data_IF_595310201461
#
_entry.id   IF_595310201461
#
_cell.length_a   1.000
_cell.length_b   1.000
_cell.length_c   1.000
_cell.angle_alpha   90.00
_cell.angle_beta   90.00
_cell.angle_gamma   90.00
#
_symmetry.space_group_name_H-M   'P 1'
#
loop_
_entity.id
_entity.type
_entity.pdbx_description
1 polymer ?
#
# COMPACT_ATOMS: atom_id res chain seq x y z
N UNK A 1 10.24 19.24 -5.81
CA UNK A 1 11.79 19.14 -4.95
C UNK A 1 11.42 20.20 -3.92
N UNK A 2 12.22 19.96 -2.38
CA UNK A 2 11.44 20.40 -1.31
C UNK A 2 12.67 19.57 -0.23
N UNK A 3 13.48 20.97 0.58
CA UNK A 3 14.21 20.51 1.53
C UNK A 3 13.80 19.26 2.53
N UNK A 4 14.26 18.40 2.91
CA UNK A 4 13.96 17.31 4.31
C UNK A 4 14.10 18.39 5.78
N UNK A 5 15.19 19.42 5.43
CA UNK A 5 15.24 20.40 6.93
C UNK A 5 15.20 19.99 7.68
N UNK A 6 16.69 19.15 8.70
CA UNK A 6 16.63 18.24 9.77
C UNK A 6 17.56 19.11 10.82
N UNK A 7 18.58 20.02 10.02
CA UNK A 7 18.72 21.34 10.95
C UNK A 7 17.34 22.10 11.23
N UNK A 8 16.50 22.49 10.85
CA UNK A 8 15.17 23.12 11.71
C UNK A 8 15.07 24.87 10.53
N UNK A 9 14.07 25.17 11.08
CA UNK A 9 14.16 27.08 10.92
C UNK A 9 14.60 26.98 9.71
N UNK A 10 15.32 28.00 9.05
CA UNK A 10 15.69 28.01 7.98
C UNK A 10 16.74 27.55 7.07
N UNK A 11 17.42 26.89 7.80
CA UNK A 11 18.52 26.22 7.52
C UNK A 11 18.05 25.48 6.22
N UNK A 12 17.28 24.40 6.21
CA UNK A 12 16.63 23.92 5.21
C UNK A 12 17.76 22.68 4.25
N UNK A 13 17.97 21.93 4.89
CA UNK A 13 19.41 21.12 4.61
C UNK A 13 18.77 20.23 3.49
N UNK A 14 19.07 19.32 2.87
CA UNK A 14 19.02 18.28 2.34
C UNK A 14 18.07 18.52 1.17
N UNK A 15 18.25 19.31 0.07
CA UNK A 15 17.13 19.53 -1.08
C UNK A 15 16.84 18.16 -1.57
N UNK A 16 15.63 17.41 -1.51
CA UNK A 16 15.04 16.38 -2.23
C UNK A 16 14.50 16.36 -3.47
N UNK A 17 14.40 15.27 -4.24
CA UNK A 17 13.94 15.19 -5.59
C UNK A 17 13.10 14.14 -5.67
N UNK A 18 11.06 14.15 -5.88
CA UNK A 18 10.51 13.67 -6.14
C UNK A 18 9.60 13.42 -7.29
N UNK A 19 9.26 11.90 -7.69
CA UNK A 19 8.76 11.90 -8.66
C UNK A 19 7.00 11.46 -8.90
N UNK A 20 6.05 12.05 -9.37
CA UNK A 20 5.07 11.26 -9.44
C UNK A 20 4.20 11.13 -10.49
N UNK A 21 3.27 10.29 -10.36
CA UNK A 21 2.38 10.16 -11.67
C UNK A 21 0.85 10.67 -11.19
N UNK A 22 0.46 11.22 -9.81
CA UNK A 22 -0.93 11.47 -9.48
C UNK A 22 -0.77 10.18 -8.95
N UNK A 23 -0.22 8.99 -8.65
CA UNK A 23 -0.87 7.82 -8.13
C UNK A 23 0.38 7.24 -6.90
N UNK A 24 1.32 7.53 -7.77
CA UNK A 24 2.71 6.76 -7.14
C UNK A 24 3.45 8.07 -7.04
N UNK A 25 4.41 7.85 -5.29
CA UNK A 25 4.91 8.76 -4.73
C UNK A 25 6.15 8.52 -4.98
N UNK A 26 7.36 8.60 -5.73
CA UNK A 26 9.10 8.40 -5.63
C UNK A 26 10.23 9.01 -5.01
N UNK A 27 10.77 8.88 -4.02
CA UNK A 27 11.80 9.72 -3.87
C UNK A 27 13.18 9.32 -4.97
N UNK A 28 13.25 10.74 -5.41
CA UNK A 28 14.62 10.30 -6.77
C UNK A 28 15.89 10.47 -5.61
N UNK A 29 15.61 10.88 -4.59
CA UNK A 29 17.12 11.15 -3.57
C UNK A 29 17.46 12.83 -3.50
N UNK A 30 18.63 12.37 -2.60
CA UNK A 30 19.00 14.19 -2.50
C UNK A 30 19.69 14.75 -3.37
N UNK A 31 19.15 15.86 -3.88
CA UNK A 31 19.87 16.30 -4.87
C UNK A 31 21.22 17.27 -4.67
N UNK A 32 20.78 17.83 -3.14
CA UNK A 32 21.71 18.92 -2.42
C UNK A 32 22.95 17.82 -2.21
N UNK A 33 24.23 18.34 -1.76
CA UNK A 33 25.49 17.82 -1.15
C UNK A 33 25.79 17.63 -0.04
N UNK A 34 25.86 16.80 1.05
CA UNK A 34 26.29 16.48 2.24
C UNK A 34 25.07 17.07 3.08
N UNK A 35 25.39 17.92 3.83
CA UNK A 35 24.42 18.55 5.17
C UNK A 35 24.13 20.22 4.45
N UNK A 36 24.81 20.56 3.40
CA UNK A 36 24.39 21.84 2.68
C UNK A 36 22.80 22.70 2.92
N UNK A 37 22.70 23.79 3.33
CA UNK A 37 21.25 24.58 3.57
C UNK A 37 21.20 24.60 1.71
N UNK A 38 20.10 24.10 1.77
CA UNK A 38 19.56 24.14 0.23
C UNK A 38 17.86 24.38 -0.03
N UNK A 39 17.33 25.75 0.30
CA UNK A 39 16.38 25.63 0.66
C UNK A 39 15.62 26.35 -0.62
N UNK A 40 15.99 27.02 -1.85
CA UNK A 40 15.18 27.30 -3.07
C UNK A 40 15.49 26.54 -4.06
N UNK A 41 14.81 25.90 -4.76
CA UNK A 41 15.33 25.26 -6.55
C UNK A 41 14.38 25.46 -7.34
N UNK A 42 14.33 25.48 -8.54
CA UNK A 42 14.10 25.10 -9.79
C UNK A 42 14.77 23.84 -10.52
N UNK A 43 13.67 22.96 -11.30
CA UNK A 43 14.44 21.94 -12.04
C UNK A 43 13.59 22.28 -13.29
N UNK A 44 14.35 22.46 -14.21
CA UNK A 44 14.27 22.10 -15.70
C UNK A 44 14.32 20.90 -16.04
N UNK A 45 13.88 20.05 -16.73
CA UNK A 45 13.68 19.03 -18.04
C UNK A 45 13.71 19.63 -19.71
N UNK A 46 14.82 19.44 -20.63
CA UNK A 46 15.03 20.16 -21.40
C UNK A 46 15.91 19.55 -22.46
N UNK A 47 16.07 19.19 -23.85
CA UNK A 47 16.54 18.36 -24.86
C UNK A 47 16.79 17.00 -23.87
N UNK A 48 15.80 16.23 -23.13
CA UNK A 48 16.39 14.81 -22.34
C UNK A 48 17.88 14.77 -21.56
N UNK A 49 17.67 16.32 -20.89
CA UNK A 49 18.32 16.72 -19.80
C UNK A 49 17.75 16.77 -18.56
N UNK A 50 18.18 16.71 -17.34
CA UNK A 50 17.45 17.22 -15.97
C UNK A 50 18.19 17.87 -15.42
N UNK A 51 17.92 18.85 -15.00
CA UNK A 51 18.63 20.42 -14.27
C UNK A 51 18.63 20.96 -12.76
N UNK A 52 18.63 21.00 -12.08
CA UNK A 52 18.24 22.07 -11.18
C UNK A 52 19.21 23.36 -11.12
N UNK A 53 18.55 24.24 -10.98
CA UNK A 53 19.29 25.58 -10.24
C UNK A 53 18.87 25.97 -8.59
N UNK A 54 19.97 25.55 -7.94
CA UNK A 54 18.77 25.62 -6.18
C UNK A 54 19.83 27.00 -5.71
N UNK A 55 19.81 27.40 -4.16
CA UNK A 55 20.25 27.70 -3.58
C UNK A 55 21.49 27.01 -2.47
N UNK A 56 22.52 27.35 -2.47
CA UNK A 56 23.45 26.80 -1.46
C UNK A 56 23.79 27.72 0.00
N UNK A 57 23.49 27.79 0.84
CA UNK A 57 23.97 28.87 2.04
C UNK A 57 24.42 28.75 2.86
N UNK A 58 25.91 29.41 3.28
CA UNK A 58 26.70 29.30 4.07
C UNK A 58 26.94 30.67 5.25
N UNK A 59 26.65 30.69 6.48
CA UNK A 59 26.75 31.90 7.56
C UNK A 59 25.66 32.92 6.53
N UNK A 60 24.65 32.48 6.02
CA UNK A 60 23.43 33.71 5.46
C UNK A 60 24.14 34.14 4.08
N UNK A 61 25.46 33.78 3.57
CA UNK A 61 25.63 34.40 2.24
C UNK A 61 25.37 32.99 1.54
N UNK A 62 24.09 33.53 0.17
CA UNK A 62 24.04 32.44 -0.86
C UNK A 62 24.08 32.23 -1.95
N UNK A 63 24.31 31.13 -2.74
CA UNK A 63 25.04 31.22 -4.22
C UNK A 63 23.71 30.02 -4.69
N UNK A 64 23.68 30.33 -5.94
CA UNK A 64 22.88 29.36 -6.82
C UNK A 64 23.66 28.59 -7.48
N UNK A 65 23.71 27.14 -7.84
CA UNK A 65 24.70 26.29 -8.29
C UNK A 65 23.65 25.51 -9.38
N UNK A 66 24.03 25.34 -10.65
CA UNK A 66 23.26 25.12 -11.59
C UNK A 66 23.95 22.99 -12.37
N UNK A 67 23.41 22.55 -11.55
CA UNK A 67 23.58 21.02 -11.31
C UNK A 67 23.04 20.51 -12.76
N UNK A 68 23.72 19.55 -13.02
CA UNK A 68 22.86 18.09 -14.35
C UNK A 68 22.60 17.27 -13.26
N UNK A 69 21.85 16.97 -13.36
CA UNK A 69 21.20 15.78 -13.12
C UNK A 69 21.14 14.42 -13.57
N UNK A 70 22.08 14.38 -14.29
CA UNK A 70 22.07 12.91 -14.57
C UNK A 70 21.77 11.75 -14.18
N UNK A 71 22.72 11.33 -13.39
CA UNK A 71 21.80 10.11 -12.30
C UNK A 71 20.48 9.93 -12.41
N UNK A 72 20.23 11.06 -11.65
CA UNK A 72 18.55 11.01 -11.26
C UNK A 72 17.65 11.20 -12.73
N UNK A 73 18.02 11.20 -13.61
CA UNK A 73 17.26 11.43 -14.87
C UNK A 73 17.34 10.07 -15.58
N UNK A 74 18.44 9.44 -14.81
CA UNK A 74 18.48 7.60 -15.30
C UNK A 74 17.79 6.92 -14.19
N UNK A 75 17.43 7.49 -13.46
CA UNK A 75 16.47 6.82 -11.93
C UNK A 75 14.94 7.28 -12.21
N UNK A 76 14.55 8.46 -12.64
CA UNK A 76 13.58 8.52 -13.04
C UNK A 76 12.80 8.11 -14.67
N UNK A 77 13.87 7.49 -15.32
CA UNK A 77 13.33 6.34 -16.60
C UNK A 77 13.09 5.25 -16.15
N UNK A 78 13.96 4.65 -15.11
CA UNK A 78 14.14 3.48 -14.99
C UNK A 78 12.78 2.81 -14.09
N UNK A 79 12.32 4.14 -13.09
CA UNK A 79 10.80 3.98 -12.59
C UNK A 79 9.89 3.84 -13.47
N UNK A 80 10.06 4.71 -14.40
CA UNK A 80 8.80 5.62 -15.24
C UNK A 80 8.42 4.00 -15.98
N UNK A 81 9.68 3.93 -16.61
CA UNK A 81 9.64 2.38 -17.43
C UNK A 81 8.99 1.00 -16.33
N UNK A 82 9.44 1.08 -15.67
CA UNK A 82 8.72 -0.30 -14.28
C UNK A 82 7.10 0.17 -14.25
N UNK A 83 6.95 1.57 -13.65
CA UNK A 83 5.33 1.85 -13.98
C UNK A 83 4.94 1.60 -14.89
N UNK A 84 4.85 1.41 -16.21
CA UNK A 84 4.55 1.24 -17.65
C UNK A 84 4.67 -0.20 -17.68
N UNK A 85 5.55 -0.56 -17.46
CA UNK A 85 5.20 -2.21 -17.44
C UNK A 85 4.58 -3.26 -16.38
N UNK A 86 4.53 -3.01 -15.13
CA UNK A 86 2.98 -3.18 -14.57
C UNK A 86 1.97 -2.88 -15.01
N UNK A 87 1.43 -1.02 -15.44
CA UNK A 87 0.50 -1.13 -15.87
C UNK A 87 0.19 -1.67 -17.06
N UNK A 88 1.30 -2.25 -17.84
CA UNK A 88 0.59 -2.62 -19.33
C UNK A 88 0.39 -3.92 -18.68
N UNK A 89 0.91 -4.87 -17.63
CA UNK A 89 0.95 -6.10 -17.64
C UNK A 89 -0.40 -6.55 -17.17
N UNK A 90 -0.76 -5.43 -15.67
CA UNK A 90 -1.88 -5.65 -15.47
C UNK A 90 -3.01 -5.71 -16.40
N UNK A 91 -2.92 -4.48 -17.18
CA UNK A 91 -4.12 -4.20 -18.41
C UNK A 91 -3.86 -5.25 -19.54
N UNK A 92 -2.95 -6.02 -19.57
CA UNK A 92 -2.95 -7.08 -20.62
C UNK A 92 -3.71 -8.60 -20.37
N UNK A 93 -3.88 -8.61 -19.17
CA UNK A 93 -4.41 -9.87 -18.68
C UNK A 93 -5.96 -10.02 -19.11
N UNK A 94 -5.80 -11.62 -20.17
CA UNK A 94 -7.29 -11.69 -20.57
C UNK A 94 -7.92 -12.28 -19.50
N UNK A 95 -8.96 -11.35 -18.60
CA UNK A 95 -9.63 -11.82 -17.28
C UNK A 95 -10.55 -12.69 -17.71
N UNK A 96 -11.17 -13.45 -16.84
CA UNK A 96 -12.02 -14.54 -17.43
C UNK A 96 -13.20 -13.61 -17.87
N UNK A 97 -14.13 -14.31 -18.40
CA UNK A 97 -15.74 -13.40 -19.07
C UNK A 97 -16.81 -13.63 -17.62
N UNK A 98 -17.28 -12.93 -17.70
CA UNK A 98 -18.17 -12.76 -16.17
C UNK A 98 -19.11 -13.54 -16.61
N UNK A 99 -20.10 -15.03 -16.14
CA UNK A 99 -21.27 -15.64 -16.68
C UNK A 99 -22.35 -14.68 -16.43
N UNK A 100 -22.53 -13.48 -15.82
CA UNK A 100 -23.62 -12.33 -15.37
C UNK A 100 -23.58 -11.59 -16.93
N UNK A 101 -22.49 -11.29 -16.94
CA UNK A 101 -22.90 -10.47 -18.31
C UNK A 101 -22.93 -10.78 -19.86
N UNK A 102 -23.92 -11.04 -20.74
CA UNK A 102 -23.87 -11.40 -21.96
C UNK A 102 -22.66 -10.74 -22.81
N UNK A 103 -21.77 -11.59 -23.44
CA UNK A 103 -20.64 -11.91 -24.16
C UNK A 103 -20.34 -10.82 -24.77
N UNK A 104 -19.50 -10.22 -24.34
CA UNK A 104 -18.67 -9.06 -25.54
C UNK A 104 -17.98 -10.24 -26.04
N UNK A 105 -18.16 -9.66 -27.59
CA UNK A 105 -17.53 -10.85 -28.87
C UNK A 105 -16.25 -10.92 -28.80
N UNK A 106 -15.31 -10.47 -27.78
CA UNK A 106 -13.97 -10.65 -27.90
C UNK A 106 -13.31 -11.39 -26.38
N UNK A 107 -13.92 -12.60 -26.33
CA UNK A 107 -13.52 -13.98 -25.21
C UNK A 107 -12.73 -13.13 -24.02
N UNK A 108 -12.01 -11.77 -23.78
CA UNK A 108 -12.20 -11.51 -22.66
C UNK A 108 -13.20 -10.74 -21.55
N UNK A 109 -12.79 -10.66 -20.20
CA UNK A 109 -13.52 -9.79 -19.17
C UNK A 109 -13.16 -8.57 -19.23
N UNK A 110 -13.86 -7.55 -18.60
CA UNK A 110 -13.27 -6.35 -18.17
C UNK A 110 -11.52 -6.37 -17.95
N UNK A 111 -11.12 -5.36 -17.81
CA UNK A 111 -9.87 -5.42 -17.33
C UNK A 111 -9.10 -5.31 -16.51
N UNK A 112 -8.17 -5.43 -15.27
CA UNK A 112 -7.55 -5.28 -14.28
C UNK A 112 -7.23 -3.64 -14.36
N UNK A 113 -8.23 -3.12 -13.18
CA UNK A 113 -7.78 -1.17 -13.55
C UNK A 113 -6.68 -1.15 -12.73
N UNK A 114 -6.12 -0.43 -13.73
CA UNK A 114 -4.99 0.23 -13.14
C UNK A 114 -4.85 1.77 -12.33
N UNK A 115 -6.40 2.39 -12.77
CA UNK A 115 -6.43 3.69 -12.46
C UNK A 115 -6.80 3.83 -10.49
N UNK A 116 -6.08 4.85 -10.06
CA UNK A 116 -5.36 4.76 -9.02
C UNK A 116 -4.98 3.80 -8.09
N UNK A 117 -3.90 2.60 -8.59
CA UNK A 117 -3.02 1.48 -8.02
C UNK A 117 -1.75 2.20 -7.32
N UNK A 118 -2.05 2.64 -6.72
CA UNK A 118 -0.46 3.43 -5.80
C UNK A 118 0.31 2.41 -5.48
N UNK A 119 0.20 0.92 -5.35
CA UNK A 119 1.19 0.30 -4.36
C UNK A 119 1.16 -1.40 -5.27
N UNK A 120 2.27 -1.88 -4.90
CA UNK A 120 1.62 -3.41 -5.51
C UNK A 120 2.95 -4.62 -4.79
N UNK A 121 2.45 -5.00 -4.09
CA UNK A 121 3.23 -6.55 -3.19
C UNK A 121 2.84 -7.52 -3.89
N UNK A 122 4.24 -8.22 -4.46
CA UNK A 122 3.72 -9.35 -4.98
C UNK A 122 5.32 -10.35 -4.94
N UNK A 123 5.73 -10.90 -6.36
CA UNK A 123 6.85 -11.82 -6.24
C UNK A 123 8.06 -11.18 -5.57
N UNK A 124 7.93 -10.26 -5.65
CA UNK A 124 10.12 -9.40 -5.25
C UNK A 124 9.67 -9.04 -4.26
N UNK A 125 11.08 -9.71 -3.70
CA UNK A 125 11.24 -9.87 -2.32
C UNK A 125 12.40 -10.15 -1.66
N UNK A 126 12.93 -9.26 -1.09
CA UNK A 126 14.12 -9.99 0.01
C UNK A 126 13.91 -10.15 1.48
N UNK A 127 14.99 -10.60 2.31
CA UNK A 127 14.88 -11.52 3.26
C UNK A 127 13.70 -10.69 4.22
N UNK A 128 13.32 -9.62 4.70
CA UNK A 128 12.32 -8.97 5.74
C UNK A 128 11.75 -7.81 4.85
N UNK A 129 12.11 -7.82 3.70
CA UNK A 129 11.36 -6.66 2.85
C UNK A 129 10.39 -7.29 2.33
N UNK A 130 9.33 -7.03 1.73
CA UNK A 130 8.14 -7.13 0.92
C UNK A 130 8.42 -5.91 -0.05
N UNK A 131 8.95 -6.14 -1.59
CA UNK A 131 9.24 -4.99 -2.34
C UNK A 131 8.13 -4.53 -3.22
N UNK A 132 7.71 -3.64 -3.38
CA UNK A 132 6.37 -2.97 -4.13
C UNK A 132 7.22 -2.50 -5.76
N UNK A 133 6.10 -3.58 -6.44
CA UNK A 133 6.59 -3.63 -7.68
C UNK A 133 6.65 -2.13 -8.26
N UNK A 134 5.85 -1.15 -7.90
CA UNK A 134 6.19 0.33 -8.33
C UNK A 134 7.38 0.88 -7.22
N UNK A 135 8.23 0.20 -6.82
CA UNK A 135 9.28 0.68 -6.29
C UNK A 135 9.21 2.00 -5.16
N UNK A 136 7.95 2.60 -4.51
CA UNK A 136 7.75 3.58 -3.79
C UNK A 136 7.67 3.08 -2.42
N UNK A 137 7.24 2.23 -1.94
CA UNK A 137 6.85 2.02 -0.60
C UNK A 137 7.11 0.19 -0.20
N UNK A 138 8.17 0.13 0.25
CA UNK A 138 8.50 -1.43 0.13
C UNK A 138 7.63 -1.74 1.74
N UNK A 139 6.84 -2.74 2.18
CA UNK A 139 6.47 -3.27 3.54
C UNK A 139 7.75 -4.20 4.24
N UNK A 140 7.51 -3.85 5.35
CA UNK A 140 8.67 -4.81 6.42
C UNK A 140 7.99 -6.13 6.42
N UNK A 141 9.08 -7.44 6.97
CA UNK A 141 8.18 -8.73 6.95
C UNK A 141 9.07 -8.96 8.53
N UNK A 142 7.87 -9.82 9.12
CA UNK A 142 8.64 -10.60 10.12
C UNK A 142 8.42 -12.36 9.99
N UNK A 143 9.06 -13.40 10.40
CA UNK A 143 8.42 -14.54 10.03
C UNK A 143 7.88 -15.23 8.90
N UNK A 144 8.51 -14.62 7.84
CA UNK A 144 7.52 -14.76 6.38
C UNK A 144 8.69 -15.44 5.86
N UNK A 145 8.13 -16.73 5.40
CA UNK A 145 8.82 -17.37 3.96
C UNK A 145 8.41 -16.96 2.83
N UNK A 146 9.36 -16.69 1.81
CA UNK A 146 9.21 -16.23 0.67
C UNK A 146 8.32 -17.48 -0.30
N UNK A 147 7.19 -17.00 -0.83
CA UNK A 147 6.43 -17.94 -1.93
C UNK A 147 6.00 -17.16 -2.85
N UNK A 148 5.72 -18.33 -3.92
CA UNK A 148 5.33 -17.52 -5.68
C UNK A 148 4.44 -16.82 -5.28
N UNK A 149 4.67 -15.22 -5.54
CA UNK A 149 3.60 -14.19 -5.58
C UNK A 149 3.56 -13.68 -4.34
N UNK A 150 4.30 -13.81 -2.91
CA UNK A 150 3.88 -13.43 -1.89
C UNK A 150 4.67 -14.29 -0.50
N UNK A 151 4.16 -13.83 0.49
CA UNK A 151 4.43 -14.87 1.63
C UNK A 151 3.67 -15.74 2.11
N UNK A 152 4.41 -16.80 3.10
CA UNK A 152 4.19 -17.65 4.27
C UNK A 152 4.21 -17.29 5.53
N UNK A 153 3.46 -16.78 6.51
CA UNK A 153 3.50 -16.32 7.63
C UNK A 153 3.27 -17.63 8.79
N UNK A 154 4.18 -17.53 9.92
CA UNK A 154 4.25 -18.53 10.82
C UNK A 154 4.69 -17.68 11.78
N UNK A 155 4.08 -18.05 13.24
CA UNK A 155 4.44 -18.10 14.17
C UNK A 155 3.91 -16.58 14.89
N UNK A 156 4.63 -16.23 16.47
CA UNK A 156 4.53 -14.76 16.68
C UNK A 156 4.77 -13.42 16.13
N UNK A 157 3.84 -12.50 16.06
CA UNK A 157 4.18 -11.83 14.90
C UNK A 157 4.72 -11.61 13.83
N UNK A 158 4.84 -12.93 12.70
CA UNK A 158 4.09 -13.44 11.69
C UNK A 158 3.66 -12.75 10.36
N UNK A 159 4.07 -11.50 9.80
CA UNK A 159 3.19 -10.47 9.09
C UNK A 159 4.15 -9.77 8.04
N UNK A 160 3.51 -9.11 7.83
CA UNK A 160 4.16 -7.61 6.68
C UNK A 160 3.29 -6.33 7.17
N UNK A 161 4.41 -5.46 7.28
CA UNK A 161 3.74 -3.97 7.76
C UNK A 161 4.04 -3.44 6.41
N UNK A 162 3.46 -2.12 6.38
CA UNK A 162 2.98 -1.05 4.79
C UNK A 162 2.72 -0.09 5.33
N UNK A 163 3.95 0.66 4.96
CA UNK A 163 3.65 1.73 6.37
C UNK A 163 3.30 3.10 5.80
N UNK A 164 1.94 3.81 6.37
CA UNK A 164 0.97 4.96 6.01
C UNK A 164 2.02 6.39 6.37
N UNK A 165 1.52 6.61 7.87
CA UNK A 165 2.08 7.75 8.91
C UNK A 165 3.57 7.06 9.12
N UNK A 166 3.96 5.76 9.49
CA UNK A 166 4.99 5.30 9.94
C UNK A 166 6.39 5.57 8.72
N UNK A 167 5.69 6.37 7.52
CA UNK A 167 6.64 7.08 6.49
C UNK A 167 7.76 8.08 7.08
N UNK A 168 6.79 8.46 8.23
CA UNK A 168 7.71 9.70 8.91
C UNK A 168 7.16 11.00 8.17
N UNK A 169 8.06 11.42 7.84
CA UNK A 169 8.11 13.27 7.25
C UNK A 169 7.34 13.26 6.07
N UNK A 170 7.53 12.01 5.03
CA UNK A 170 7.02 12.57 3.68
C UNK A 170 6.17 10.90 3.69
N UNK A 171 4.84 11.33 4.12
CA UNK A 171 3.80 10.05 4.06
C UNK A 171 3.23 10.29 2.32
N UNK A 172 3.28 8.92 1.65
CA UNK A 172 3.03 9.05 0.79
C UNK A 172 1.62 8.31 0.27
N UNK A 173 1.25 7.42 1.54
CA UNK A 173 -0.02 7.17 1.40
C UNK A 173 -0.82 7.58 2.40
N UNK A 174 -0.59 9.31 2.37
CA UNK A 174 -1.66 9.84 3.74
C UNK A 174 -3.27 10.10 3.00
N UNK A 175 -3.14 9.57 1.33
CA UNK A 175 -4.37 9.59 1.06
C UNK A 175 -5.93 8.54 1.26
N UNK A 176 -4.91 7.60 2.56
CA UNK A 176 -5.88 6.29 2.82
C UNK A 176 -6.04 6.68 3.62
N UNK A 177 -6.04 8.11 5.02
CA UNK A 177 -6.83 8.45 5.51
C UNK A 177 -8.19 8.88 4.60
N UNK A 178 -8.58 9.67 3.83
CA UNK A 178 -9.69 9.95 2.53
C UNK A 178 -10.47 8.84 2.46
N UNK A 179 -9.71 7.92 1.55
CA UNK A 179 -10.43 6.45 0.69
C UNK A 179 -9.39 5.80 0.24
N UNK A 180 -9.49 4.36 -0.09
CA UNK A 180 -8.71 3.46 -0.49
C UNK A 180 -9.35 2.20 -0.56
N UNK A 181 -8.69 1.41 -1.32
CA UNK A 181 -8.53 -0.25 -1.55
C UNK A 181 -7.97 -1.28 -1.22
N UNK A 182 -7.88 -1.93 -0.49
CA UNK A 182 -6.70 -2.93 -0.18
C UNK A 182 -7.72 -4.20 -0.49
N UNK A 183 -6.58 -4.38 -1.12
CA UNK A 183 -6.65 -6.09 -1.35
C UNK A 183 -5.84 -6.93 -1.83
N UNK A 184 -5.90 -8.38 -1.26
CA UNK A 184 -4.68 -9.26 -1.20
C UNK A 184 -5.77 -10.61 -0.94
N UNK A 185 -4.70 -11.75 -2.29
CA UNK A 185 -5.31 -13.52 -2.05
C UNK A 185 -4.79 -13.85 -0.42
N UNK A 186 -5.76 -14.41 -0.22
CA UNK A 186 -5.30 -15.24 1.49
C UNK A 186 -5.41 -16.89 1.47
N UNK A 187 -4.51 -17.30 2.29
CA UNK A 187 -4.83 -18.60 2.72
C UNK A 187 -4.58 -19.12 3.80
N UNK A 188 -5.83 -19.59 4.99
CA UNK A 188 -5.34 -20.08 5.93
C UNK A 188 -4.97 -21.60 6.06
N UNK A 189 -3.46 -21.33 6.96
CA UNK A 189 -3.20 -23.02 7.20
C UNK A 189 -3.48 -23.94 8.75
N UNK A 190 -3.97 -22.86 9.58
CA UNK A 190 -3.59 -23.37 10.91
C UNK A 190 -5.08 -22.79 11.40
N UNK A 191 -5.94 -22.93 12.53
CA UNK A 191 -7.08 -22.80 13.23
C UNK A 191 -6.49 -22.31 14.11
N UNK A 192 -6.87 -20.73 14.50
CA UNK A 192 -5.96 -20.17 15.18
C UNK A 192 -6.44 -20.40 16.44
N UNK A 193 -6.28 -20.13 18.04
CA UNK A 193 -6.62 -20.26 19.09
C UNK A 193 -7.27 -19.56 19.94
N UNK A 194 -7.12 -18.00 18.71
CA UNK A 194 -8.91 -16.71 19.42
C UNK A 194 -8.26 -16.11 17.76
N UNK A 195 -9.44 -14.80 18.16
CA UNK A 195 -9.33 -14.33 16.68
C UNK A 195 -8.05 -13.39 16.48
N UNK A 196 -7.37 -13.98 15.29
CA UNK A 196 -6.41 -13.55 14.57
C UNK A 196 -6.54 -12.47 12.84
N UNK A 197 -5.18 -11.23 13.37
CA UNK A 197 -5.80 -10.48 12.22
C UNK A 197 -4.94 -11.38 11.18
N UNK A 198 -6.00 -10.70 9.63
CA UNK A 198 -5.63 -11.40 8.46
C UNK A 198 -5.16 -9.59 7.63
N UNK A 199 -5.54 -9.00 7.33
CA UNK A 199 -5.77 -7.94 6.39
C UNK A 199 -6.61 -6.59 7.69
N UNK A 200 -5.91 -5.91 7.11
CA UNK A 200 -6.77 -4.04 7.51
C UNK A 200 -5.73 -2.73 7.49
N UNK A 201 -6.43 -1.79 8.74
CA UNK A 201 -5.73 -0.22 8.27
C UNK A 201 -5.46 -0.08 10.11
N UNK A 202 -4.20 -0.34 10.42
CA UNK A 202 -4.33 0.52 11.77
C UNK A 202 -3.88 2.12 12.50
N UNK A 203 -4.65 1.97 13.43
CA UNK A 203 -4.95 3.75 13.50
C UNK A 203 -3.11 4.10 14.60
N UNK A 204 -3.01 2.76 15.56
CA UNK A 204 -2.17 2.88 16.30
C UNK A 204 -0.49 2.32 16.05
N UNK A 205 0.47 2.30 16.47
CA UNK A 205 1.47 1.38 15.84
C UNK A 205 1.62 0.25 16.23
N UNK A 206 0.54 -0.09 17.56
CA UNK A 206 0.35 -1.46 18.21
C UNK A 206 -0.58 -2.80 17.12
N UNK A 207 -1.17 -1.94 16.47
CA UNK A 207 -2.58 -2.94 15.32
C UNK A 207 -3.45 -3.07 16.40
N UNK A 208 -3.79 -2.45 17.70
CA UNK A 208 -4.67 -2.47 18.16
C UNK A 208 -5.91 -2.09 17.99
N UNK A 209 -6.27 -0.74 17.79
CA UNK A 209 -7.02 0.27 17.32
C UNK A 209 -6.66 0.28 15.44
N UNK A 210 -7.89 -0.43 15.37
CA UNK A 210 -8.18 -0.28 14.02
C UNK A 210 -9.26 1.01 12.86
N UNK A 211 -8.88 1.25 12.18
CA UNK A 211 -9.85 1.93 10.87
C UNK A 211 -10.67 0.63 10.69
N UNK A 212 -10.14 -0.18 10.30
CA UNK A 212 -11.07 -1.55 9.26
C UNK A 212 -10.13 -2.47 8.88
N UNK A 213 -10.65 -3.68 9.41
CA UNK A 213 -9.34 -5.07 9.05
C UNK A 213 -10.73 -6.25 8.91
N UNK A 214 -10.12 -7.26 8.38
CA UNK A 214 -10.40 -8.75 8.93
C UNK A 214 -9.47 -8.89 9.37
N UNK A 215 -10.32 -10.20 10.56
CA UNK A 215 -9.78 -11.30 11.44
C UNK A 215 -10.38 -13.08 11.20
N UNK A 216 -9.91 -13.55 11.70
CA UNK A 216 -10.18 -15.02 11.61
C UNK A 216 -10.19 -15.71 13.03
N UNK A 217 -11.06 -16.49 13.12
CA UNK A 217 -11.41 -16.77 14.72
C UNK A 217 -11.53 -18.66 14.65
N UNK A 218 -11.27 -19.51 15.62
CA UNK A 218 -11.63 -20.78 15.87
C UNK A 218 -12.95 -21.47 15.72
N UNK A 219 -13.19 -20.57 15.30
CA UNK A 219 -15.05 -21.78 15.09
C UNK A 219 -14.99 -20.94 13.34
N UNK A 220 -14.23 -21.39 12.70
CA UNK A 220 -14.14 -21.40 10.95
C UNK A 220 -14.75 -19.98 10.62
N UNK A 221 -14.82 -18.39 11.30
CA UNK A 221 -15.59 -17.31 11.03
C UNK A 221 -15.14 -16.37 11.02
N UNK A 222 -15.41 -15.61 9.93
CA UNK A 222 -15.32 -13.94 9.36
C UNK A 222 -15.19 -13.00 10.33
N UNK A 223 -14.37 -12.00 11.03
CA UNK A 223 -14.50 -11.10 12.13
C UNK A 223 -14.27 -10.20 11.34
N UNK A 224 -14.77 -9.27 10.42
CA UNK A 224 -14.88 -8.03 10.14
C UNK A 224 -14.85 -6.86 11.00
N UNK A 225 -13.82 -6.05 10.71
CA UNK A 225 -13.24 -4.85 12.25
C UNK A 225 -13.98 -3.43 11.58
N UNK A 226 -15.11 -2.82 12.31
CA UNK A 226 -15.34 -1.42 11.66
C UNK A 226 -15.16 -0.16 12.45
N UNK A 227 -13.70 0.27 12.71
CA UNK A 227 -13.08 1.08 13.84
C UNK A 227 -13.61 0.68 15.40
N UNK A 228 -14.24 0.85 15.90
CA UNK A 228 -14.10 0.74 17.43
C UNK A 228 -15.36 -0.02 17.59
N UNK A 229 -16.49 -0.24 16.57
CA UNK A 229 -17.84 -0.81 16.49
C UNK A 229 -17.71 -2.16 17.16
N UNK A 230 -18.72 -2.95 17.89
CA UNK A 230 -18.54 -4.42 18.63
C UNK A 230 -18.43 -5.04 17.41
N UNK A 231 -17.58 -6.15 17.28
CA UNK A 231 -17.38 -7.03 15.88
C UNK A 231 -18.12 -8.12 16.53
N UNK A 232 -18.69 -8.49 15.30
CA UNK A 232 -19.92 -9.90 14.60
C UNK A 232 -19.50 -10.58 14.24
N UNK A 233 -19.20 -12.24 14.59
CA UNK A 233 -18.82 -13.19 13.54
C UNK A 233 -19.13 -13.45 12.56
N UNK A 234 -19.21 -13.80 11.11
CA UNK A 234 -20.25 -13.98 9.94
C UNK A 234 -19.49 -15.13 9.23
N UNK A 235 -20.33 -15.06 8.26
CA UNK A 235 -20.13 -16.61 7.28
C UNK A 235 -19.13 -17.53 7.44
N UNK A 236 -18.41 -17.98 6.77
CA UNK A 236 -17.29 -19.36 7.48
C UNK A 236 -16.47 -19.24 6.32
N UNK A 237 -15.05 -20.08 7.10
CA UNK A 237 -14.03 -20.02 6.02
C UNK A 237 -13.72 -21.61 6.36
N UNK A 238 -12.55 -21.79 5.11
CA UNK A 238 -12.13 -23.44 5.39
C UNK A 238 -10.46 -23.20 5.46
N UNK A 239 -9.90 -24.13 6.04
CA UNK A 239 -8.17 -24.27 5.77
C UNK A 239 -7.65 -24.62 4.96
N UNK A 240 -7.16 -24.20 4.07
CA UNK A 240 -5.76 -24.15 3.06
C UNK A 240 -6.79 -23.85 1.64
N UNK A 241 -8.16 -23.07 1.58
CA UNK A 241 -9.02 -22.52 0.73
C UNK A 241 -8.43 -21.27 0.52
N UNK A 242 -7.87 -20.82 -0.64
CA UNK A 242 -7.76 -19.44 -0.84
C UNK A 242 -8.92 -18.54 -1.30
N UNK A 243 -9.06 -17.33 -0.36
CA UNK A 243 -9.70 -16.32 -0.45
C UNK A 243 -9.16 -15.70 -1.07
N UNK A 244 -9.93 -14.29 -1.43
CA UNK A 244 -10.13 -12.85 -2.53
C UNK A 244 -10.46 -11.90 -1.16
N UNK A 245 -9.67 -11.39 -0.56
CA UNK A 245 -10.01 -10.30 0.49
C UNK A 245 -10.05 -8.90 0.01
N UNK A 246 -11.07 -8.09 -0.22
CA UNK A 246 -10.85 -6.53 -0.36
C UNK A 246 -11.62 -6.19 0.81
N UNK A 247 -10.55 -5.01 1.09
CA UNK A 247 -11.07 -3.60 2.34
C UNK A 247 -10.95 -2.20 1.70
N UNK A 248 -12.79 -1.32 1.29
CA UNK A 248 -12.62 -0.49 0.78
C UNK A 248 -13.10 0.32 2.28
N UNK A 249 -12.53 1.69 1.63
CA UNK A 249 -12.97 2.88 3.02
C UNK A 249 -12.83 3.90 1.89
N UNK A 250 -14.42 4.83 1.99
CA UNK A 250 -14.76 5.84 1.74
C UNK A 250 -15.59 6.69 2.30
N UNK A 251 -15.73 8.09 2.00
CA UNK A 251 -16.54 8.38 2.54
C UNK A 251 -17.05 8.47 4.16
N UNK A 252 -16.05 8.06 5.08
CA UNK A 252 -15.92 7.73 6.42
C UNK A 252 -16.65 5.84 6.63
N UNK A 253 -16.94 5.30 5.65
CA UNK A 253 -17.67 4.17 5.62
C UNK A 253 -16.70 2.60 4.99
N UNK A 254 -16.92 2.01 6.02
CA UNK A 254 -15.95 0.68 5.41
C UNK A 254 -16.38 -0.36 5.31
N UNK A 255 -16.27 -1.66 4.12
CA UNK A 255 -16.95 -2.53 3.48
C UNK A 255 -15.71 -3.34 3.69
N UNK A 256 -16.20 -4.72 3.87
CA UNK A 256 -15.23 -6.01 3.71
C UNK A 256 -16.02 -7.20 2.36
N UNK A 257 -15.32 -7.39 1.79
CA UNK A 257 -15.32 -8.22 0.52
C UNK A 257 -14.54 -9.62 0.56
N UNK A 258 -15.18 -10.80 0.67
CA UNK A 258 -14.65 -12.16 0.45
C UNK A 258 -15.05 -12.80 -0.85
N UNK A 259 -14.12 -13.11 -1.73
CA UNK A 259 -14.76 -13.69 -3.35
C UNK A 259 -15.36 -12.74 -3.83
N UNK A 260 -15.14 -11.56 -4.14
CA UNK A 260 -16.24 -10.56 -4.68
C UNK A 260 -17.72 -10.15 -3.94
N UNK A 261 -17.53 -11.02 -3.08
CA UNK A 261 -18.68 -10.64 -2.01
C UNK A 261 -19.06 -10.07 -1.17
N UNK A 262 -20.07 -8.96 -0.40
CA UNK A 262 -19.88 -8.11 0.85
C UNK A 262 -20.48 -9.07 1.78
N UNK A 263 -19.66 -8.94 2.53
CA UNK A 263 -19.89 -9.57 4.14
C UNK A 263 -21.17 -8.77 4.88
N UNK A 264 -21.50 -9.73 5.47
CA UNK A 264 -23.13 -9.38 6.36
C UNK A 264 -22.63 -8.42 6.90
N UNK A 265 -23.70 -6.98 6.69
CA UNK A 265 -22.84 -6.31 7.72
C UNK A 265 -22.07 -5.21 7.69
N UNK A 266 -21.18 -5.08 6.93
CA UNK A 266 -20.46 -4.13 5.72
C UNK A 266 -20.95 -2.69 5.22
N UNK A 267 -20.17 -1.64 5.20
CA UNK A 267 -20.89 -0.67 5.03
C UNK A 267 -21.26 0.12 6.45
N UNK A 268 -20.16 -0.14 7.29
CA UNK A 268 -20.37 0.91 8.50
C UNK A 268 -19.49 2.22 8.62
N UNK A 269 -20.16 2.73 9.04
CA UNK A 269 -19.15 4.07 9.67
C UNK A 269 -17.78 3.71 10.18
N UNK A 270 -17.11 3.62 9.81
CA UNK A 270 -15.39 3.73 10.34
C UNK A 270 -14.31 4.82 11.36
N UNK A 271 -14.98 5.90 10.88
CA UNK A 271 -14.74 6.99 11.04
C UNK A 271 -15.91 7.94 12.04
N UNK A 272 -16.19 7.66 13.55
CA UNK A 272 -17.37 8.35 13.44
C UNK A 272 -17.40 9.69 13.96
N UNK A 273 -16.09 10.65 13.76
CA UNK A 273 -15.77 12.19 14.48
C UNK A 273 -15.80 12.64 12.93
N UNK A 274 -16.16 14.41 12.96
CA UNK A 274 -15.31 14.76 11.94
C UNK A 274 -13.76 14.76 11.88
N UNK A 275 -13.19 14.48 12.39
CA UNK A 275 -11.68 14.10 12.27
C UNK A 275 -11.39 13.58 10.92
N UNK A 276 -10.26 13.38 10.52
CA UNK A 276 -9.22 13.20 9.73
C UNK A 276 -8.13 11.37 10.62
N UNK A 277 -9.35 10.74 10.00
CA UNK A 277 -7.83 9.78 10.77
C UNK A 277 -6.48 9.79 9.95
N UNK A 278 -5.66 9.05 10.95
CA UNK A 278 -3.86 9.46 11.10
C UNK A 278 -3.84 7.67 10.86
N UNK A 279 -3.71 6.80 10.09
CA UNK A 279 -3.64 5.37 9.72
C UNK A 279 -2.09 5.35 9.91
N UNK A 280 -1.72 4.48 10.98
CA UNK A 280 -0.13 4.33 11.15
C UNK A 280 0.56 3.41 10.13
N UNK A 281 -0.18 2.57 9.64
CA UNK A 281 0.28 1.45 8.89
C UNK A 281 -0.62 0.40 8.20
N UNK A 282 -0.87 -0.02 6.77
CA UNK A 282 -1.80 -1.55 6.36
C UNK A 282 -0.57 -2.66 7.23
N UNK A 283 -1.62 -3.88 7.77
CA UNK A 283 -1.17 -5.15 8.41
C UNK A 283 -1.60 -6.17 6.93
N UNK A 284 -0.61 -7.37 6.95
CA UNK A 284 -0.97 -8.12 6.60
C UNK A 284 -0.57 -9.32 7.25
N UNK A 285 -1.52 -10.36 7.77
CA UNK A 285 -1.18 -11.32 8.71
C UNK A 285 -1.07 -10.74 9.98
N UNK A 286 -0.16 -10.71 10.71
CA UNK A 286 -0.16 -10.44 12.58
C UNK A 286 0.47 -8.68 12.04
N UNK A 287 0.10 -8.41 13.07
CA UNK A 287 0.28 -6.68 13.91
C UNK A 287 2.01 -6.34 13.36
N UNK A 288 3.19 -7.41 12.93
CA UNK A 288 4.27 -7.39 13.12
C UNK A 288 5.46 -6.77 14.40
N UNK A 289 4.55 -7.18 15.63
CA UNK A 289 4.73 -6.56 16.81
C UNK A 289 4.79 -7.82 17.75
N UNK A 290 5.87 -8.60 18.25
CA UNK A 290 6.20 -9.05 19.19
C UNK A 290 5.36 -8.80 20.60
N UNK A 291 4.60 -8.00 20.88
CA UNK A 291 4.16 -7.72 21.88
C UNK A 291 2.69 -8.34 21.77
N UNK A 292 2.00 -8.70 20.91
CA UNK A 292 0.96 -8.96 20.33
C UNK A 292 1.34 -10.45 20.15
N UNK A 293 0.17 -11.30 21.06
CA UNK A 293 0.42 -13.13 21.31
C UNK A 293 -0.31 -13.69 20.12
N UNK A 294 -0.66 -12.97 19.12
CA UNK A 294 -1.41 -13.24 17.68
C UNK A 294 -0.21 -14.26 17.01
N UNK A 295 -0.83 -15.66 16.57
CA UNK A 295 0.29 -16.31 16.03
C UNK A 295 -0.47 -16.54 15.06
N UNK A 296 0.08 -15.65 13.33
CA UNK A 296 -0.53 -15.64 12.23
C UNK A 296 0.16 -17.17 11.37
N UNK A 297 -0.75 -18.17 11.12
CA UNK A 297 -0.91 -19.13 10.16
C UNK A 297 -1.49 -19.25 9.00
N UNK A 298 -1.11 -18.63 7.90
CA UNK A 298 -1.36 -17.92 6.77
C UNK A 298 -0.42 -17.54 5.25
N UNK A 299 -0.94 -17.91 4.50
CA UNK A 299 -0.13 -17.54 2.87
C UNK A 299 -1.36 -16.08 2.37
N UNK A 300 -0.15 -15.08 2.36
CA UNK A 300 -0.49 -13.67 1.58
C UNK A 300 -0.09 -13.24 0.12
N UNK A 301 -0.38 -13.47 -0.64
CA UNK A 301 -0.35 -13.10 -2.04
C UNK A 301 -0.90 -11.82 -2.66
N UNK A 302 -0.35 -11.35 -4.21
CA UNK A 302 -0.46 -9.78 -4.84
C UNK A 302 -1.37 -8.96 -3.90
N UNK A 303 -0.59 -8.37 -3.09
CA UNK A 303 -1.67 -7.18 -2.39
C UNK A 303 -1.46 -6.01 -2.98
N UNK A 304 -2.16 -5.53 -3.51
CA UNK A 304 -3.15 -3.63 -4.13
C UNK A 304 -3.06 -2.90 -3.49
N UNK A 305 -3.05 -1.75 -3.34
CA UNK A 305 -3.17 -0.80 -2.93
C UNK A 305 -3.71 0.70 -3.60
N UNK A 306 -4.87 0.69 -3.39
CA UNK A 306 -5.35 1.74 -4.63
C UNK A 306 -5.72 3.20 -3.48
N UNK A 307 -5.57 4.00 -4.47
CA UNK A 307 -6.11 5.81 -3.70
C UNK A 307 -7.74 5.91 -4.09
N UNK A 308 -8.54 4.73 -3.55
CA UNK A 308 -10.23 5.07 -4.58
C UNK A 308 -10.93 4.03 -3.63
N UNK A 309 -12.29 4.30 -3.18
CA UNK A 309 -12.59 2.86 -3.54
C UNK A 309 -13.02 2.57 -4.97
N UNK A 310 -12.83 1.19 -4.73
CA UNK A 310 -13.29 0.11 -6.26
C UNK A 310 -14.50 0.43 -6.41
N UNK A 311 -15.15 0.19 -8.09
CA UNK A 311 -16.80 -0.26 -7.82
C UNK A 311 -16.54 -1.99 -8.00
N UNK A 312 -18.12 -2.60 -7.87
CA UNK A 312 -18.45 -3.78 -7.82
C UNK A 312 -17.69 -4.77 -9.15
N UNK A 313 -17.78 -3.88 -10.21
CA UNK A 313 -17.60 -4.53 -11.48
C UNK A 313 -15.48 -4.61 -11.18
N UNK A 314 -15.12 -3.49 -10.80
CA UNK A 314 -13.73 -3.91 -10.74
C UNK A 314 -12.93 -4.68 -9.45
N UNK A 315 -14.21 -4.81 -8.04
CA UNK A 315 -13.93 -5.96 -7.08
C UNK A 315 -14.15 -7.57 -7.90
N UNK A 316 -14.80 -7.36 -8.80
CA UNK A 316 -15.61 -8.62 -9.21
C UNK A 316 -14.32 -9.41 -9.90
N UNK A 317 -13.66 -8.19 -10.96
CA UNK A 317 -12.73 -8.31 -12.01
C UNK A 317 -11.54 -8.87 -11.14
N UNK A 318 -10.92 -8.64 -10.23
CA UNK A 318 -9.58 -8.70 -9.15
C UNK A 318 -9.93 -9.94 -8.88
N UNK A 319 -10.78 -10.09 -8.35
CA UNK A 319 -11.79 -11.46 -8.11
C UNK A 319 -11.11 -12.78 -8.99
N UNK A 320 -12.11 -12.36 -10.34
CA UNK A 320 -11.37 -13.43 -10.82
C UNK A 320 -10.37 -13.91 -11.81
N UNK A 321 -9.50 -12.75 -11.88
CA UNK A 321 -8.39 -12.97 -12.16
C UNK A 321 -6.63 -12.77 -11.01
N UNK A 322 -7.56 -13.86 -9.98
CA UNK A 322 -6.51 -13.94 -8.97
C UNK A 322 -5.21 -14.93 -8.85
#
# INVERSE_FOLDING_TARGET
>A
THPLNFKGKWLRDRLNLWLTDNQRIYNVGQVSIGDENSAYSSVLYKDDKLYCLHEINTNEVYSLVFARLVGELMIIKSVLQSWKNWDSHLSSICTPADPATLSSERGCGPAVTTVGLAGFLSDNATQNVWEDAYRCVNASTANAEKVPNGFKFAGVGGGALWPVSQQGQNQRYHFANYEFTLVASVTIHEVPRAATPLLGASLDSSGGEKLLGLSYDEKHQWQPIYGSTPVTPTGSWEMNKKYHVVLTMANKMGSVYIDGELLKGSGQTVVPDEGTPDISHFYIGSYNSSNMPTESHLTAKNVFLYNRQLNAKEIRTLFLSQ
#
